data_IF_816940416071
#
_entry.id   IF_816940416071
#
_cell.length_a   1.000
_cell.length_b   1.000
_cell.length_c   1.000
_cell.angle_alpha   90.00
_cell.angle_beta   90.00
_cell.angle_gamma   90.00
#
_symmetry.space_group_name_H-M   'P 1'
#
loop_
_entity.id
_entity.type
_entity.pdbx_description
1 polymer ?
#
# COMPACT_ATOMS: atom_id res chain seq x y z
N UNK A 1 -14.72 -56.80 -17.58
CA UNK A 1 -15.12 -55.39 -18.70
C UNK A 1 -15.31 -54.22 -18.26
N UNK A 2 -14.13 -53.62 -18.04
CA UNK A 2 -14.04 -51.51 -17.39
C UNK A 2 -13.57 -50.96 -17.89
N UNK A 3 -15.11 -50.34 -19.17
CA UNK A 3 -14.23 -49.25 -20.46
C UNK A 3 -13.68 -48.07 -19.79
N UNK A 4 -12.56 -48.16 -19.62
CA UNK A 4 -11.96 -46.85 -19.25
C UNK A 4 -12.32 -45.67 -20.69
N UNK A 5 -13.19 -44.82 -20.38
CA UNK A 5 -13.55 -43.96 -21.26
C UNK A 5 -12.19 -42.54 -21.45
N UNK A 6 -11.84 -42.23 -23.04
CA UNK A 6 -10.71 -41.63 -23.04
C UNK A 6 -11.37 -40.05 -22.57
N UNK A 7 -10.79 -39.33 -21.73
CA UNK A 7 -11.20 -37.66 -21.53
C UNK A 7 -10.22 -37.60 -22.36
N UNK A 8 -10.87 -36.33 -23.44
CA UNK A 8 -10.56 -35.74 -24.07
C UNK A 8 -9.76 -34.93 -24.27
N UNK A 9 -8.77 -34.78 -24.84
CA UNK A 9 -7.60 -33.85 -24.47
C UNK A 9 -7.52 -32.71 -24.61
N UNK A 10 -9.02 -32.61 -25.69
CA UNK A 10 -9.37 -31.06 -26.17
C UNK A 10 -10.10 -30.36 -24.69
N UNK A 11 -10.53 -31.29 -24.21
CA UNK A 11 -11.11 -30.33 -22.90
C UNK A 11 -10.23 -29.66 -21.92
N UNK A 12 -9.31 -30.51 -21.85
CA UNK A 12 -8.34 -30.04 -21.16
C UNK A 12 -7.77 -28.82 -21.23
N UNK A 13 -7.20 -28.40 -22.63
CA UNK A 13 -6.44 -27.50 -23.41
C UNK A 13 -7.62 -26.11 -23.24
N UNK A 14 -8.65 -26.29 -23.45
CA UNK A 14 -9.82 -25.06 -23.16
C UNK A 14 -9.67 -24.45 -21.75
N UNK A 15 -9.75 -25.68 -20.71
CA UNK A 15 -9.58 -25.26 -19.71
C UNK A 15 -8.71 -24.58 -19.30
N UNK A 16 -7.53 -24.89 -19.46
CA UNK A 16 -6.07 -24.07 -19.14
C UNK A 16 -5.88 -22.58 -19.88
N UNK A 17 -6.57 -22.40 -20.84
CA UNK A 17 -6.23 -21.28 -21.60
C UNK A 17 -7.35 -20.07 -21.18
N UNK A 18 -8.19 -20.28 -20.86
CA UNK A 18 -9.51 -20.30 -19.74
C UNK A 18 -8.87 -18.79 -18.65
N UNK A 19 -8.19 -20.32 -17.57
CA UNK A 19 -7.39 -19.81 -16.45
C UNK A 19 -6.64 -19.05 -16.60
N UNK A 20 -5.94 -18.94 -17.55
CA UNK A 20 -4.73 -17.80 -18.49
C UNK A 20 -5.02 -16.64 -18.29
N UNK A 21 -6.38 -16.93 -19.25
CA UNK A 21 -7.51 -15.32 -19.39
C UNK A 21 -7.36 -14.65 -18.40
N UNK A 22 -8.39 -15.63 -17.13
CA UNK A 22 -8.68 -14.82 -16.24
C UNK A 22 -7.75 -14.62 -15.61
N UNK A 23 -6.30 -15.07 -15.35
CA UNK A 23 -5.12 -14.50 -14.44
C UNK A 23 -4.47 -13.23 -14.84
N UNK A 24 -4.38 -13.12 -16.60
CA UNK A 24 -4.35 -11.83 -17.01
C UNK A 24 -5.11 -10.60 -16.91
N UNK A 25 -6.74 -11.04 -17.01
CA UNK A 25 -7.88 -9.96 -16.82
C UNK A 25 -7.54 -9.48 -15.14
N UNK A 26 -7.20 -10.18 -14.28
CA UNK A 26 -7.00 -9.93 -13.14
C UNK A 26 -5.97 -8.95 -12.95
N UNK A 27 -4.52 -9.46 -13.47
CA UNK A 27 -3.24 -8.31 -13.09
C UNK A 27 -3.92 -7.37 -14.05
N UNK A 28 -4.69 -7.12 -15.34
CA UNK A 28 -4.96 -6.01 -15.60
C UNK A 28 -5.82 -5.17 -14.44
N UNK A 29 -7.54 -5.76 -14.47
CA UNK A 29 -7.55 -4.59 -13.22
C UNK A 29 -7.17 -4.84 -12.01
N UNK A 30 -5.98 -5.09 -11.31
CA UNK A 30 -5.30 -4.75 -10.37
C UNK A 30 -4.86 -3.29 -10.75
N UNK A 31 -3.90 -3.56 -11.83
CA UNK A 31 -3.35 -2.50 -12.48
C UNK A 31 -4.35 -0.83 -12.71
N UNK A 32 -5.83 -1.09 -13.13
CA UNK A 32 -6.71 -0.13 -13.51
C UNK A 32 -7.20 0.54 -11.61
N UNK A 33 -7.35 -0.79 -11.14
CA UNK A 33 -8.08 -0.20 -9.58
C UNK A 33 -6.98 0.99 -9.18
N UNK A 34 -5.83 0.24 -9.11
CA UNK A 34 -4.28 1.14 -8.67
C UNK A 34 -4.52 2.05 -9.44
N UNK A 35 -4.75 2.28 -10.94
CA UNK A 35 -4.59 3.42 -11.65
C UNK A 35 -5.49 4.47 -11.71
N UNK A 36 -7.10 3.94 -10.98
CA UNK A 36 -7.83 5.02 -10.81
C UNK A 36 -7.33 6.13 -9.56
N UNK A 37 -7.00 5.16 -8.51
CA UNK A 37 -6.30 6.41 -7.79
C UNK A 37 -5.33 7.71 -7.81
N UNK A 38 -4.21 6.90 -9.15
CA UNK A 38 -3.15 7.87 -9.36
C UNK A 38 -3.89 8.79 -10.72
N UNK A 39 -4.74 8.30 -11.40
CA UNK A 39 -5.41 9.29 -13.00
C UNK A 39 -6.23 9.93 -11.46
N UNK A 40 -6.74 10.21 -10.36
CA UNK A 40 -7.57 10.71 -10.32
C UNK A 40 -7.30 12.31 -9.14
N UNK A 41 -6.17 11.99 -8.49
CA UNK A 41 -5.35 13.34 -8.15
C UNK A 41 -4.72 13.98 -9.32
N UNK A 42 -4.60 12.93 -10.75
CA UNK A 42 -3.56 14.27 -11.78
C UNK A 42 -4.66 15.12 -12.72
N UNK A 43 -6.26 14.74 -12.13
CA UNK A 43 -7.49 15.61 -13.10
C UNK A 43 -7.11 16.50 -13.64
N UNK A 44 -6.67 17.59 -12.79
CA UNK A 44 -6.16 18.98 -12.74
C UNK A 44 -4.81 18.95 -13.73
N UNK A 45 -4.60 18.23 -14.13
CA UNK A 45 -3.08 18.36 -14.82
C UNK A 45 -3.26 17.91 -16.76
N UNK A 46 -3.11 18.76 -17.26
CA UNK A 46 -3.39 18.30 -18.41
C UNK A 46 -3.05 17.18 -19.27
N UNK A 47 -3.67 16.80 -20.38
CA UNK A 47 -3.52 15.54 -20.80
C UNK A 47 -2.04 15.76 -21.56
N UNK A 48 -0.89 14.56 -21.04
CA UNK A 48 0.11 14.75 -21.44
C UNK A 48 1.36 15.14 -20.35
N UNK A 49 0.84 15.65 -19.55
CA UNK A 49 1.81 16.04 -18.05
C UNK A 49 1.36 14.75 -17.03
N UNK A 50 0.65 14.08 -16.67
CA UNK A 50 0.24 13.03 -16.21
C UNK A 50 1.26 12.04 -16.20
N UNK A 51 1.72 11.65 -15.02
CA UNK A 51 3.57 10.81 -15.22
C UNK A 51 3.08 9.33 -15.28
N UNK A 52 1.57 8.78 -14.31
CA UNK A 52 1.47 7.78 -14.55
C UNK A 52 -0.12 7.96 -14.33
N UNK A 53 -1.42 7.00 -15.12
CA UNK A 53 -2.58 7.17 -14.84
C UNK A 53 -3.34 5.85 -15.26
N UNK A 54 -4.62 5.86 -15.61
CA UNK A 54 -5.53 4.55 -14.99
C UNK A 54 -5.01 3.32 -16.69
N UNK A 55 -4.17 3.77 -17.55
CA UNK A 55 -3.93 2.93 -18.92
C UNK A 55 -2.40 2.78 -18.08
N UNK A 56 -1.35 3.34 -17.83
CA UNK A 56 -0.44 3.23 -17.54
C UNK A 56 -0.26 2.30 -16.19
N UNK A 57 -0.65 2.53 -15.14
CA UNK A 57 -0.69 1.13 -14.29
C UNK A 57 -1.80 -0.13 -14.68
N UNK A 58 -2.57 -0.10 -15.53
CA UNK A 58 -3.11 -0.94 -16.39
C UNK A 58 -2.15 -2.22 -16.73
N UNK A 59 -1.37 -1.13 -17.73
CA UNK A 59 -0.22 -1.81 -18.29
C UNK A 59 0.52 -2.42 -18.19
N UNK A 60 0.89 -1.62 -16.32
CA UNK A 60 2.27 -2.64 -15.56
C UNK A 60 1.73 -3.63 -15.01
N UNK A 61 0.58 -3.83 -14.83
CA UNK A 61 -0.51 -4.69 -13.95
C UNK A 61 0.22 -6.09 -14.97
N UNK A 62 -0.97 -5.69 -16.19
CA UNK A 62 -0.25 -6.58 -17.41
C UNK A 62 0.77 -7.21 -17.95
N UNK A 63 1.43 -6.10 -18.15
CA UNK A 63 3.10 -6.41 -17.81
C UNK A 63 3.69 -7.26 -16.89
N UNK A 64 3.59 -6.93 -15.47
CA UNK A 64 3.81 -8.04 -14.60
C UNK A 64 3.67 -9.65 -14.93
N UNK A 65 2.22 -9.71 -15.61
CA UNK A 65 1.42 -10.99 -15.14
C UNK A 65 2.02 -11.80 -16.89
N UNK A 66 2.13 -10.59 -17.89
CA UNK A 66 2.70 -11.09 -19.29
C UNK A 66 4.36 -11.53 -18.43
N UNK A 67 4.87 -11.04 -17.73
CA UNK A 67 6.35 -11.42 -17.56
C UNK A 67 6.30 -12.89 -16.33
N UNK A 68 5.63 -12.78 -16.05
CA UNK A 68 5.66 -14.20 -14.84
C UNK A 68 4.99 -15.60 -16.11
N UNK A 69 4.40 -15.54 -17.03
CA UNK A 69 3.55 -16.25 -17.92
C UNK A 69 5.13 -16.75 -19.23
N UNK A 70 6.04 -15.82 -18.68
CA UNK A 70 7.19 -15.76 -19.77
C UNK A 70 8.30 -17.06 -18.66
N UNK A 71 8.43 -16.13 -17.59
CA UNK A 71 9.45 -17.06 -16.15
C UNK A 71 8.82 -18.42 -16.55
N UNK A 72 7.49 -18.69 -16.42
CA UNK A 72 7.20 -20.59 -15.97
C UNK A 72 8.21 -21.29 -17.25
N UNK A 73 7.97 -20.75 -18.13
CA UNK A 73 8.83 -21.65 -19.50
C UNK A 73 10.55 -20.91 -19.50
N UNK A 74 10.92 -20.21 -18.83
CA UNK A 74 12.53 -19.24 -18.93
C UNK A 74 13.07 -19.30 -17.52
N UNK A 75 12.67 -19.15 -16.43
CA UNK A 75 13.28 -19.82 -15.29
C UNK A 75 12.45 -18.02 -14.48
N UNK A 76 12.51 -18.68 -13.37
CA UNK A 76 12.40 -17.28 -12.25
C UNK A 76 13.09 -16.09 -12.29
N UNK A 77 14.41 -16.36 -12.47
CA UNK A 77 15.70 -15.06 -12.82
C UNK A 77 14.93 -13.95 -13.94
N UNK A 78 14.36 -14.32 -15.17
CA UNK A 78 14.03 -13.78 -16.14
C UNK A 78 12.87 -12.95 -15.37
N UNK A 79 11.77 -13.20 -14.29
CA UNK A 79 11.10 -12.52 -13.52
C UNK A 79 11.95 -11.42 -12.97
N UNK A 80 12.66 -11.81 -12.11
CA UNK A 80 13.71 -10.76 -11.32
C UNK A 80 14.42 -9.62 -12.25
N UNK A 81 14.73 -10.45 -13.11
CA UNK A 81 15.62 -9.29 -14.83
C UNK A 81 14.67 -8.57 -15.39
N UNK A 82 13.18 -8.99 -15.49
CA UNK A 82 12.36 -8.07 -16.32
C UNK A 82 11.73 -7.25 -14.76
N UNK A 83 11.58 -7.36 -13.95
CA UNK A 83 11.07 -6.69 -12.21
C UNK A 83 12.46 -5.22 -12.75
N UNK A 84 13.71 -5.90 -12.20
CA UNK A 84 14.31 -4.51 -12.64
C UNK A 84 14.88 -3.82 -13.73
N UNK A 85 14.42 -4.29 -14.93
CA UNK A 85 14.58 -3.38 -16.28
C UNK A 85 13.38 -2.39 -16.10
N UNK A 86 12.41 -2.97 -15.41
CA UNK A 86 10.73 -2.05 -15.76
C UNK A 86 11.23 -0.58 -14.71
N UNK A 87 11.91 -1.38 -13.16
CA UNK A 87 12.12 -0.47 -12.33
C UNK A 87 13.00 0.75 -12.83
N UNK A 88 14.44 0.16 -13.31
CA UNK A 88 15.42 1.47 -14.26
C UNK A 88 14.39 2.03 -15.00
N UNK A 89 13.38 1.84 -15.89
CA UNK A 89 12.98 2.31 -17.10
C UNK A 89 11.92 3.03 -16.58
N UNK A 90 10.99 2.79 -15.42
CA UNK A 90 10.09 3.60 -14.68
C UNK A 90 11.02 4.52 -14.16
N UNK A 91 11.62 4.15 -13.09
CA UNK A 91 12.08 5.39 -12.41
C UNK A 91 13.09 6.34 -12.70
N UNK A 92 13.61 6.04 -14.02
CA UNK A 92 14.47 7.15 -14.95
C UNK A 92 13.64 7.72 -15.40
N UNK A 93 12.41 7.67 -15.86
CA UNK A 93 11.32 8.51 -16.54
C UNK A 93 10.29 8.95 -15.50
N UNK A 94 10.52 8.81 -14.07
CA UNK A 94 10.09 9.12 -13.04
C UNK A 94 10.90 10.70 -12.57
N UNK A 95 12.01 10.11 -12.75
CA UNK A 95 13.26 11.40 -11.91
C UNK A 95 13.07 12.20 -13.22
N UNK A 96 13.36 11.99 -14.40
CA UNK A 96 13.65 13.36 -15.22
C UNK A 96 11.99 13.89 -14.93
N UNK A 97 10.86 13.38 -15.28
CA UNK A 97 9.37 14.39 -14.48
C UNK A 97 9.66 14.70 -13.36
N UNK A 98 9.88 14.52 -12.09
CA UNK A 98 9.95 15.02 -10.93
C UNK A 98 11.17 16.39 -11.30
N UNK A 99 12.24 16.21 -11.65
CA UNK A 99 13.36 17.31 -12.37
C UNK A 99 12.39 18.63 -12.60
N UNK A 100 11.45 18.61 -13.48
CA UNK A 100 10.50 19.37 -14.40
C UNK A 100 8.85 19.80 -13.44
N UNK A 101 8.80 19.20 -12.04
CA UNK A 101 8.04 19.28 -11.49
C UNK A 101 8.17 19.12 -10.21
N UNK A 102 7.74 19.77 -8.98
CA UNK A 102 8.67 19.43 -7.88
C UNK A 102 7.24 18.71 -6.70
N UNK A 103 6.63 18.06 -7.39
CA UNK A 103 5.20 17.41 -6.52
C UNK A 103 4.87 15.55 -7.05
N UNK A 104 5.83 15.34 -7.82
CA UNK A 104 5.87 13.77 -8.41
C UNK A 104 6.56 12.94 -7.01
N UNK A 105 5.44 12.46 -6.46
CA UNK A 105 6.02 11.60 -4.88
C UNK A 105 6.36 10.38 -5.27
N UNK A 106 7.06 9.96 -4.37
CA UNK A 106 8.04 8.31 -4.19
C UNK A 106 7.08 7.73 -3.90
N UNK A 107 5.69 7.69 -3.57
CA UNK A 107 5.13 6.71 -3.28
C UNK A 107 4.07 6.14 -4.58
N UNK A 108 4.23 7.09 -5.62
CA UNK A 108 3.84 6.53 -6.93
C UNK A 108 5.35 5.63 -7.59
N UNK A 109 6.28 5.69 -7.73
CA UNK A 109 7.05 4.66 -8.09
C UNK A 109 6.90 3.53 -7.69
N UNK A 110 7.01 3.46 -5.96
CA UNK A 110 6.35 2.06 -5.09
C UNK A 110 5.19 1.33 -5.79
N UNK A 111 4.23 2.16 -5.60
CA UNK A 111 2.95 1.37 -6.40
C UNK A 111 2.94 1.45 -7.90
N UNK A 112 3.20 2.18 -8.83
CA UNK A 112 3.98 1.22 -10.29
C UNK A 112 5.16 -0.37 -9.73
N UNK A 113 5.92 -0.46 -8.82
CA UNK A 113 6.57 -1.76 -8.98
C UNK A 113 5.64 -2.47 -8.18
N UNK A 114 4.57 -2.41 -6.83
CA UNK A 114 4.09 -2.80 -6.47
C UNK A 114 3.18 -3.81 -7.28
N UNK A 115 2.62 -2.64 -8.91
CA UNK A 115 1.43 -3.09 -9.80
C UNK A 115 1.91 -3.99 -10.81
N UNK A 116 3.28 -4.15 -10.80
CA UNK A 116 3.75 -5.25 -11.71
C UNK A 116 4.27 -6.31 -11.01
N UNK A 117 4.26 -6.59 -9.86
CA UNK A 117 4.25 -7.65 -8.23
C UNK A 117 3.18 -8.53 -8.57
N UNK A 118 2.16 -7.05 -8.23
CA UNK A 118 0.73 -8.00 -8.16
C UNK A 118 0.36 -8.43 -9.52
N UNK A 119 0.38 -7.85 -10.54
CA UNK A 119 0.18 -8.88 -12.15
C UNK A 119 0.87 -9.86 -12.14
N UNK A 120 1.75 -10.05 -11.38
CA UNK A 120 3.26 -11.00 -11.99
C UNK A 120 2.21 -12.14 -10.91
N UNK A 121 2.13 -11.77 -9.47
CA UNK A 121 1.55 -12.75 -8.83
C UNK A 121 -0.06 -13.00 -9.06
N UNK A 122 -0.87 -12.12 -9.91
CA UNK A 122 -1.89 -13.05 -10.43
C UNK A 122 -1.86 -13.95 -11.44
N UNK A 123 -0.84 -13.85 -12.45
CA UNK A 123 -0.08 -14.62 -13.19
C UNK A 123 0.35 -16.14 -12.69
N UNK A 124 0.71 -15.99 -11.34
CA UNK A 124 1.01 -17.06 -10.56
C UNK A 124 0.08 -17.97 -10.20
N UNK A 125 -0.88 -17.52 -9.95
CA UNK A 125 -2.45 -17.96 -9.72
C UNK A 125 -2.85 -17.82 -8.70
N UNK A 126 -2.20 -16.87 -7.70
CA UNK A 126 -2.44 -16.07 -6.66
C UNK A 126 -3.76 -15.30 -6.26
N UNK A 127 -4.74 -15.29 -7.36
CA UNK A 127 -5.40 -14.62 -7.58
C UNK A 127 -6.16 -13.41 -6.34
N UNK A 128 -6.29 -13.69 -5.40
CA UNK A 128 -6.90 -13.51 -3.81
C UNK A 128 -5.88 -12.44 -3.42
N UNK A 129 -4.65 -12.86 -3.03
CA UNK A 129 -3.73 -12.28 -2.99
C UNK A 129 -3.42 -11.27 -3.83
N UNK A 130 -3.36 -10.97 -5.12
CA UNK A 130 -3.16 -9.87 -5.98
C UNK A 130 -4.58 -9.41 -6.02
N UNK A 131 -5.48 -9.38 -5.58
CA UNK A 131 -6.62 -8.60 -5.89
C UNK A 131 -6.53 -8.03 -4.14
N UNK A 132 -6.73 -8.62 -3.44
CA UNK A 132 -6.16 -8.20 -1.66
C UNK A 132 -5.03 -7.00 -1.82
N UNK A 133 -4.02 -7.37 -2.20
CA UNK A 133 -3.03 -6.57 -2.62
C UNK A 133 -3.17 -5.47 -3.34
N UNK A 134 -4.26 -5.11 -4.64
CA UNK A 134 -4.40 -3.96 -4.99
C UNK A 134 -5.30 -3.35 -4.66
N UNK A 135 -6.48 -4.04 -3.41
CA UNK A 135 -7.50 -2.93 -2.91
C UNK A 135 -6.51 -2.52 -1.93
N UNK A 136 -6.40 -2.91 -1.52
CA UNK A 136 -4.91 -2.74 0.20
C UNK A 136 -4.01 -0.79 -0.27
N UNK A 137 -3.50 -1.73 -1.77
CA UNK A 137 -2.22 -0.54 -2.07
C UNK A 137 -3.14 0.87 -2.43
N UNK A 138 -4.39 0.51 -3.25
CA UNK A 138 -5.17 1.48 -3.93
C UNK A 138 -5.64 2.45 -2.49
N UNK A 139 -6.32 1.81 -1.48
CA UNK A 139 -7.05 2.54 -0.54
C UNK A 139 -5.65 3.04 -0.12
N UNK A 140 -4.71 2.82 0.41
CA UNK A 140 -3.18 3.48 1.15
C UNK A 140 -2.71 4.39 0.41
N UNK A 141 -2.87 4.78 -0.76
CA UNK A 141 -2.99 5.75 -1.86
C UNK A 141 -3.88 6.24 -1.84
N UNK A 142 -5.00 6.05 -1.61
CA UNK A 142 -5.87 7.49 -1.53
C UNK A 142 -6.19 7.91 -0.18
N UNK A 143 -5.72 7.32 0.92
CA UNK A 143 -5.75 8.23 1.83
C UNK A 143 -4.77 9.46 2.19
N UNK A 144 -3.85 9.24 1.15
CA UNK A 144 -2.74 10.57 1.08
C UNK A 144 -3.21 12.17 1.38
N UNK A 145 -4.80 12.48 0.61
CA UNK A 145 -4.95 13.40 0.55
C UNK A 145 -5.91 14.06 1.99
N UNK A 146 -6.35 13.07 2.48
CA UNK A 146 -6.82 12.85 3.90
C UNK A 146 -5.73 13.28 4.89
N UNK A 147 -4.66 12.31 5.04
CA UNK A 147 -3.38 12.83 6.04
C UNK A 147 -3.43 14.40 5.73
N UNK A 148 -2.66 14.57 4.51
CA UNK A 148 -2.23 16.03 4.26
C UNK A 148 -3.10 17.31 5.01
N UNK A 149 -4.69 16.98 4.35
CA UNK A 149 -6.01 18.01 4.82
C UNK A 149 -5.46 17.55 7.03
N UNK A 150 -5.69 16.66 7.18
CA UNK A 150 -6.02 16.40 8.61
C UNK A 150 -4.30 16.79 9.24
N UNK A 151 -3.31 16.73 8.64
CA UNK A 151 -1.45 17.62 8.97
C UNK A 151 -1.80 18.78 8.89
N UNK A 152 -2.29 19.31 7.66
CA UNK A 152 -3.00 21.10 7.87
C UNK A 152 -3.86 21.69 8.53
N UNK A 153 -4.88 21.16 9.08
CA UNK A 153 -5.61 21.16 10.34
C UNK A 153 -5.23 21.72 11.57
N UNK A 154 -4.14 20.22 11.63
CA UNK A 154 -3.11 20.75 13.34
C UNK A 154 -2.14 21.69 13.60
N UNK A 155 -2.46 22.45 14.14
CA UNK A 155 -1.51 23.36 14.65
C UNK A 155 -0.15 22.59 15.20
N UNK A 156 1.42 23.35 15.25
CA UNK A 156 2.56 23.30 15.28
C UNK A 156 2.28 22.62 17.10
N UNK A 157 1.77 23.44 17.66
CA UNK A 157 1.70 22.94 19.21
C UNK A 157 0.66 22.21 19.44
N UNK A 158 -0.18 21.62 18.86
CA UNK A 158 -1.08 20.73 19.11
C UNK A 158 -0.82 19.23 18.65
N UNK A 159 0.28 19.62 17.76
CA UNK A 159 1.27 18.47 17.14
C UNK A 159 2.23 18.16 18.57
N UNK A 160 2.90 18.84 18.83
CA UNK A 160 3.84 18.71 19.84
C UNK A 160 3.39 18.64 21.86
N UNK A 161 1.64 19.18 21.41
CA UNK A 161 0.94 18.22 22.64
C UNK A 161 0.43 16.91 22.40
N UNK A 162 -0.12 16.19 21.25
CA UNK A 162 0.56 15.04 21.26
C UNK A 162 1.45 14.60 21.17
N UNK A 163 2.71 14.76 20.74
CA UNK A 163 3.64 13.78 20.75
C UNK A 163 4.54 14.02 22.04
N UNK A 164 4.17 14.78 23.28
CA UNK A 164 4.37 15.17 24.57
C UNK A 164 3.37 14.20 25.49
N UNK A 165 2.16 14.28 24.79
CA UNK A 165 1.13 12.94 25.83
C UNK A 165 1.78 11.68 25.47
N UNK A 166 2.39 11.57 23.58
CA UNK A 166 3.09 10.30 23.33
C UNK A 166 4.11 9.60 24.43
N UNK A 167 5.01 10.70 24.47
CA UNK A 167 5.96 10.54 25.06
C UNK A 167 6.00 10.63 26.83
N UNK A 168 4.74 10.87 27.28
CA UNK A 168 4.61 10.20 28.65
C UNK A 168 3.61 8.92 28.67
N UNK A 169 2.85 8.72 27.89
CA UNK A 169 2.43 7.69 28.18
C UNK A 169 3.05 6.24 27.58
N UNK A 170 3.60 6.67 26.25
CA UNK A 170 4.48 5.23 25.70
C UNK A 170 5.68 4.98 26.33
N UNK A 171 6.35 6.11 26.59
CA UNK A 171 7.61 6.21 26.94
C UNK A 171 7.78 6.23 28.39
N UNK A 172 7.38 7.45 29.16
CA UNK A 172 7.55 7.85 30.81
C UNK A 172 6.64 6.27 31.41
N UNK A 173 5.72 5.94 31.19
CA UNK A 173 4.43 5.16 31.62
C UNK A 173 5.06 3.71 32.14
N UNK A 174 6.09 3.40 31.01
CA UNK A 174 6.29 1.82 31.41
C UNK A 174 7.80 1.95 31.80
N UNK A 175 8.24 2.95 31.84
CA UNK A 175 9.26 2.81 33.01
C UNK A 175 9.18 2.66 34.36
N UNK A 176 8.22 3.55 34.60
CA UNK A 176 7.60 3.50 36.22
C UNK A 176 7.51 2.70 36.88
N UNK A 177 8.40 2.63 38.22
CA UNK A 177 8.46 1.30 38.71
C UNK A 177 6.89 0.97 40.01
N UNK A 178 5.85 -0.20 39.50
CA UNK A 178 4.66 -0.40 39.71
C UNK A 178 4.69 -0.86 41.30
N UNK A 179 5.38 0.02 41.93
CA UNK A 179 5.07 -0.57 43.78
C UNK A 179 5.07 0.88 44.54
N UNK A 180 4.05 0.75 45.46
CA UNK A 180 4.28 1.58 46.13
C UNK A 180 4.98 2.17 47.63
N UNK A 181 5.27 3.52 47.78
CA UNK A 181 6.42 4.00 47.98
C UNK A 181 5.71 4.98 49.26
N UNK A 182 6.77 5.19 50.53
CA UNK A 182 5.87 6.15 51.40
C UNK A 182 5.43 4.98 52.67
N UNK A 183 4.86 5.72 53.65
CA UNK A 183 4.52 5.03 54.76
C UNK A 183 3.25 4.52 54.43
N UNK A 184 2.88 3.17 54.61
CA UNK A 184 1.30 2.66 53.91
C UNK A 184 1.65 1.99 52.62
N UNK A 185 2.57 2.19 51.84
CA UNK A 185 2.56 2.13 50.71
C UNK A 185 1.41 2.78 49.32
N UNK A 186 1.16 4.42 49.85
CA UNK A 186 -0.06 4.69 49.34
C UNK A 186 0.53 5.40 48.04
N UNK A 187 1.89 6.22 47.52
CA UNK A 187 2.04 6.04 46.67
C UNK A 187 2.64 5.11 45.53
N UNK A 188 1.78 4.93 44.64
CA UNK A 188 2.47 4.32 43.56
C UNK A 188 2.26 5.16 42.32
N UNK A 189 3.94 5.42 41.85
CA UNK A 189 4.45 5.94 40.97
C UNK A 189 3.84 5.62 39.39
N UNK A 190 3.05 4.42 39.09
CA UNK A 190 2.53 4.11 37.83
C UNK A 190 0.99 4.63 38.36
N UNK A 191 0.50 4.56 39.04
CA UNK A 191 -0.77 4.72 39.24
C UNK A 191 -0.97 6.27 38.98
N UNK A 192 -0.17 7.08 39.81
CA UNK A 192 -0.48 8.59 40.13
C UNK A 192 0.38 9.08 38.39
N UNK A 193 1.04 8.19 37.59
CA UNK A 193 1.45 8.88 36.29
C UNK A 193 0.14 8.71 35.17
N UNK A 194 -0.61 7.13 35.59
CA UNK A 194 -1.27 7.01 34.53
C UNK A 194 -2.51 8.03 34.51
N UNK A 195 -2.94 8.72 35.63
CA UNK A 195 -4.04 9.68 36.37
C UNK A 195 -3.73 10.83 35.44
N UNK A 196 -2.49 11.45 35.19
CA UNK A 196 -1.67 12.05 34.78
C UNK A 196 -2.42 12.26 33.02
N UNK A 197 -2.04 10.80 32.73
CA UNK A 197 -2.41 10.47 31.17
C UNK A 197 -3.41 10.52 30.79
N UNK A 198 -3.98 10.06 31.82
CA UNK A 198 -5.67 10.24 31.20
C UNK A 198 -6.50 11.32 31.55
N UNK A 199 -5.99 12.28 32.70
CA UNK A 199 -6.36 13.61 32.54
C UNK A 199 -6.13 14.55 31.23
N UNK A 200 -5.00 14.70 31.06
CA UNK A 200 -4.16 15.27 30.13
C UNK A 200 -4.87 14.53 28.63
N UNK A 201 -5.14 13.46 28.07
CA UNK A 201 -5.48 13.15 27.34
C UNK A 201 -7.39 13.47 27.22
N UNK A 202 -7.80 13.41 28.00
CA UNK A 202 -9.16 13.92 28.07
C UNK A 202 -8.82 14.92 27.79
N UNK A 203 -8.63 16.23 28.55
CA UNK A 203 -8.28 17.30 27.61
C UNK A 203 -7.73 17.82 26.30
N UNK A 204 -7.15 17.06 25.96
CA UNK A 204 -6.66 17.18 24.99
C UNK A 204 -7.76 16.36 23.82
N UNK A 205 -8.28 15.84 23.72
CA UNK A 205 -9.77 15.50 23.18
C UNK A 205 -10.97 16.17 23.42
N UNK A 206 -10.90 16.97 24.84
CA UNK A 206 -12.04 17.88 24.83
C UNK A 206 -11.78 19.47 23.94
N UNK A 207 -10.27 19.14 23.87
CA UNK A 207 -9.65 20.93 23.21
C UNK A 207 -10.38 20.61 21.78
N UNK A 208 -9.68 19.36 20.99
CA UNK A 208 -9.58 18.81 19.86
C UNK A 208 -11.21 19.00 19.56
N UNK A 209 -12.77 18.45 20.05
CA UNK A 209 -13.95 18.16 19.62
C UNK A 209 -14.44 19.71 20.21
N UNK A 210 -13.97 20.30 20.62
CA UNK A 210 -14.72 21.65 21.02
C UNK A 210 -14.42 22.99 19.97
N UNK A 211 -13.22 22.16 19.07
CA UNK A 211 -12.68 23.22 17.64
C UNK A 211 -13.90 22.53 16.58
#
# INVERSE_FOLDING_TARGET
MTIRRPVRAGTLIGMSDFVMFERLALALAAGILIGIERGWHGRAEAEGSRVAGIRTFGLIGLLGGVWMLIADFAGEVVLGLAFGAFALVFLGSHMAAVQQRHDVGATTAVAALLTFALGAMAAAGELALAAAGAVITSMLLGLKPVMHRWLERISYEELLAVLKLLVMSVVLLPVLPNRGYGPWQALNPFELWWMIVLIAGLSFLGYAAAR
#
